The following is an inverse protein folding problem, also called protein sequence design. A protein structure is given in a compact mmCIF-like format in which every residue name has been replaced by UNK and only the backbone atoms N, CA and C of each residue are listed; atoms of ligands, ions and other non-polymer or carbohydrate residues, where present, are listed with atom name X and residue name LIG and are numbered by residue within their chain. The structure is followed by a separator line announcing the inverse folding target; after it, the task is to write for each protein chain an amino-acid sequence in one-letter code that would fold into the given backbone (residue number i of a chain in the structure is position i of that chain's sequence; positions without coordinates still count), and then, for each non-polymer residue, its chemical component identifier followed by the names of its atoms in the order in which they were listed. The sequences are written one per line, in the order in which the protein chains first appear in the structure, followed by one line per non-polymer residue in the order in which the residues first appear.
data_IF_462389561169
#
_entry.id   IF_462389561169
#
_cell.length_a   1.000
_cell.length_b   1.000
_cell.length_c   1.000
_cell.angle_alpha   90.00
_cell.angle_beta   90.00
_cell.angle_gamma   90.00
#
_symmetry.space_group_name_H-M   'P 1'
#
loop_
_entity.id
_entity.type
_entity.pdbx_description
1 polymer ?
#
# COMPACT_ATOMS: atom_id res chain seq x y z
N UNK A 1 37.19 -4.25 -19.09
CA UNK A 1 36.29 -3.38 -18.06
C UNK A 1 35.02 -3.55 -19.07
N UNK A 2 33.85 -4.82 -18.54
CA UNK A 2 32.54 -4.67 -19.47
C UNK A 2 31.85 -3.39 -18.91
N UNK A 3 31.76 -2.49 -19.37
CA UNK A 3 30.49 -1.38 -18.86
C UNK A 3 29.24 -2.01 -18.93
N UNK A 4 28.63 -2.26 -17.75
CA UNK A 4 27.54 -2.97 -17.54
C UNK A 4 26.66 -1.68 -17.85
N UNK A 5 25.75 -1.73 -18.99
CA UNK A 5 24.71 -1.27 -19.27
C UNK A 5 23.69 -0.54 -18.48
N UNK A 6 23.91 0.53 -17.58
CA UNK A 6 22.75 0.77 -16.47
C UNK A 6 21.64 0.44 -16.90
N UNK A 7 20.87 0.57 -15.82
CA UNK A 7 19.35 0.02 -15.88
C UNK A 7 18.59 1.44 -15.89
N UNK A 8 17.27 1.38 -17.07
CA UNK A 8 16.15 1.91 -17.25
C UNK A 8 15.36 1.37 -16.39
N UNK A 9 14.70 1.91 -15.35
CA UNK A 9 14.03 2.12 -14.28
C UNK A 9 12.19 2.44 -14.84
N UNK A 10 11.53 2.18 -15.14
CA UNK A 10 10.34 3.08 -15.45
C UNK A 10 8.98 2.54 -14.36
N UNK A 11 8.63 3.52 -13.76
CA UNK A 11 7.35 3.26 -12.84
C UNK A 11 6.43 3.76 -13.19
N UNK A 12 5.03 3.23 -13.19
CA UNK A 12 3.83 2.67 -13.60
C UNK A 12 3.02 2.78 -12.48
N UNK A 13 1.66 3.77 -12.37
CA UNK A 13 0.28 3.21 -11.09
C UNK A 13 0.05 2.08 -11.35
N UNK A 14 -0.27 1.05 -12.40
CA UNK A 14 -0.50 -0.18 -11.88
C UNK A 14 -0.19 -0.88 -13.37
N UNK A 15 -0.40 -2.43 -12.82
CA UNK A 15 0.34 -3.47 -13.12
C UNK A 15 -0.55 -3.83 -14.77
N UNK A 16 -1.89 -3.15 -15.21
CA UNK A 16 -2.24 -3.01 -16.25
C UNK A 16 -1.19 -2.10 -17.13
N UNK A 17 -0.97 -1.26 -16.89
CA UNK A 17 -0.51 -0.11 -17.24
C UNK A 17 1.07 -0.71 -17.76
N UNK A 18 2.09 -1.53 -17.32
CA UNK A 18 3.09 -2.36 -17.22
C UNK A 18 3.14 -3.43 -18.33
N UNK A 19 1.70 -4.13 -18.46
CA UNK A 19 1.55 -4.85 -19.56
C UNK A 19 1.09 -4.15 -20.72
N UNK A 20 0.38 -2.54 -20.65
CA UNK A 20 0.34 -2.11 -21.97
C UNK A 20 1.53 -1.57 -22.81
N UNK A 21 2.58 -1.34 -22.00
CA UNK A 21 3.92 -1.13 -22.20
C UNK A 21 4.55 -1.82 -22.99
N UNK A 22 4.57 -2.95 -22.47
CA UNK A 22 5.71 -3.77 -22.42
C UNK A 22 4.87 -4.18 -23.89
N UNK A 23 3.72 -4.47 -24.35
CA UNK A 23 3.32 -5.21 -25.23
C UNK A 23 2.97 -4.19 -26.24
N UNK A 24 3.07 -3.21 -26.53
CA UNK A 24 3.86 -2.16 -27.86
C UNK A 24 5.39 -2.21 -27.25
N UNK A 25 6.18 -2.57 -27.11
CA UNK A 25 7.37 -2.76 -27.27
C UNK A 25 7.68 -4.28 -27.58
N UNK A 26 7.20 -5.33 -27.47
CA UNK A 26 7.17 -6.94 -27.74
C UNK A 26 8.01 -6.65 -29.65
N UNK A 27 7.46 -5.95 -30.29
CA UNK A 27 8.13 -5.49 -31.93
C UNK A 27 9.15 -4.86 -32.16
N UNK A 28 9.86 -4.33 -31.03
CA UNK A 28 11.09 -3.63 -30.95
C UNK A 28 12.43 -4.71 -30.34
N UNK A 29 13.36 -4.98 -31.33
CA UNK A 29 13.82 -5.98 -30.08
C UNK A 29 15.23 -5.11 -29.93
N UNK A 30 14.79 -5.00 -28.42
CA UNK A 30 15.65 -4.06 -27.94
C UNK A 30 15.65 -4.48 -26.49
N UNK A 31 16.61 -4.23 -25.44
CA UNK A 31 16.54 -4.25 -24.18
C UNK A 31 15.67 -4.09 -23.73
N UNK A 32 14.46 -4.59 -22.71
CA UNK A 32 13.07 -4.05 -21.94
C UNK A 32 14.15 -3.53 -20.58
N UNK A 33 13.15 -1.79 -20.25
CA UNK A 33 13.47 -1.46 -18.60
C UNK A 33 13.12 -2.37 -17.97
N UNK A 34 13.44 -2.04 -16.48
CA UNK A 34 12.79 -2.54 -15.44
C UNK A 34 11.22 -1.97 -15.63
N UNK A 35 10.46 -2.72 -15.02
CA UNK A 35 8.72 -2.04 -14.85
C UNK A 35 8.56 -2.02 -13.89
N UNK A 36 8.35 -1.48 -13.17
CA UNK A 36 7.51 -1.48 -11.74
C UNK A 36 6.12 -0.59 -11.42
N UNK A 37 5.74 -1.41 -10.13
CA UNK A 37 4.33 -0.46 -10.12
C UNK A 37 4.91 0.40 -9.01
N UNK A 38 4.00 1.55 -8.72
CA UNK A 38 4.56 2.61 -7.52
C UNK A 38 4.39 1.77 -6.27
N UNK A 39 3.96 0.92 -6.05
CA UNK A 39 4.07 0.20 -4.81
C UNK A 39 4.97 -0.66 -4.87
N UNK A 40 5.61 -1.18 -5.59
CA UNK A 40 6.82 -2.35 -5.91
C UNK A 40 7.58 -1.69 -5.76
N UNK A 41 7.86 -0.41 -6.21
CA UNK A 41 8.76 0.72 -6.39
C UNK A 41 9.13 1.41 -4.74
N UNK A 42 8.08 1.44 -4.16
CA UNK A 42 8.37 2.26 -2.49
C UNK A 42 8.24 1.01 -1.99
N UNK A 43 8.41 -0.28 -1.98
CA UNK A 43 8.63 -1.59 -0.98
C UNK A 43 10.23 -1.62 -1.27
N UNK A 44 10.86 -1.64 -2.58
CA UNK A 44 12.26 -1.60 -2.35
C UNK A 44 13.02 -0.19 -2.41
N UNK A 45 12.80 1.11 -2.63
CA UNK A 45 12.77 2.34 -2.69
C UNK A 45 13.15 3.50 -1.50
N UNK A 46 12.21 2.50 -0.60
CA UNK A 46 12.31 2.94 0.93
C UNK A 46 12.24 1.79 2.08
N UNK A 47 12.36 1.79 3.23
CA UNK A 47 12.69 1.01 4.17
C UNK A 47 12.67 1.83 5.72
N UNK A 48 11.96 1.06 6.75
CA UNK A 48 12.47 1.30 8.17
C UNK A 48 13.12 0.37 8.64
N UNK A 49 14.14 1.43 9.63
CA UNK A 49 15.18 0.58 10.48
C UNK A 49 14.47 -0.40 11.40
N UNK A 50 15.25 -1.68 10.90
CA UNK A 50 14.29 -2.85 11.65
C UNK A 50 13.40 -3.39 11.98
N UNK A 51 12.50 -2.76 10.62
CA UNK A 51 10.85 -3.75 10.15
C UNK A 51 11.04 -4.04 8.64
N UNK A 52 10.14 -4.73 8.70
CA UNK A 52 10.42 -5.66 7.21
C UNK A 52 8.34 -5.29 6.74
N UNK A 53 8.75 -4.98 6.05
CA UNK A 53 7.20 -5.08 4.96
C UNK A 53 6.19 -6.70 5.24
N UNK A 54 5.07 -5.85 5.45
CA UNK A 54 4.12 -7.15 5.41
C UNK A 54 3.57 -7.05 4.27
N UNK A 55 3.74 -8.90 4.06
CA UNK A 55 2.77 -9.47 2.74
C UNK A 55 1.71 -9.82 3.23
N UNK A 56 1.07 -10.11 2.17
CA UNK A 56 -0.36 -10.20 1.81
C UNK A 56 -1.46 -11.13 2.83
N UNK A 57 -0.28 -11.97 2.80
CA UNK A 57 -0.60 -13.45 3.59
C UNK A 57 -1.01 -12.63 5.36
N UNK A 58 0.10 -12.27 5.74
CA UNK A 58 0.56 -11.88 7.16
C UNK A 58 -0.47 -10.59 7.47
N UNK A 59 -0.74 -9.47 6.34
CA UNK A 59 -1.88 -8.62 6.33
C UNK A 59 -2.97 -9.17 7.02
N UNK A 60 -3.45 -10.20 6.03
CA UNK A 60 -4.77 -10.92 6.41
C UNK A 60 -4.95 -11.59 7.63
N UNK A 61 -3.91 -12.19 8.49
CA UNK A 61 -3.90 -12.67 9.89
C UNK A 61 -3.94 -11.30 10.35
N UNK A 62 -3.26 -10.40 10.44
CA UNK A 62 -2.83 -9.35 11.34
C UNK A 62 -4.31 -8.62 11.50
N UNK A 63 -5.01 -8.27 10.27
CA UNK A 63 -6.82 -7.96 10.24
C UNK A 63 -7.15 -8.59 11.13
N UNK A 64 -7.38 -10.07 10.91
CA UNK A 64 -7.63 -11.26 11.45
C UNK A 64 -7.98 -11.29 12.97
N UNK A 65 -6.53 -10.95 13.68
CA UNK A 65 -6.30 -10.65 15.23
C UNK A 65 -7.09 -9.51 15.34
N UNK A 66 -7.05 -8.58 14.70
CA UNK A 66 -6.94 -7.14 15.43
C UNK A 66 -8.87 -6.94 15.27
N UNK A 67 -9.62 -7.90 14.76
CA UNK A 67 -11.01 -8.21 14.67
C UNK A 67 -11.28 -8.46 16.21
N UNK A 68 -10.65 -9.52 16.49
CA UNK A 68 -11.12 -10.84 17.56
C UNK A 68 -12.31 -9.97 18.48
N UNK A 69 -11.58 -9.01 19.46
CA UNK A 69 -12.46 -8.33 20.32
C UNK A 69 -13.78 -7.40 19.78
N UNK A 70 -13.67 -7.36 18.63
CA UNK A 70 -14.39 -6.35 17.84
C UNK A 70 -15.85 -7.14 17.83
N UNK A 71 -17.14 -6.55 17.82
CA UNK A 71 -18.13 -6.69 17.09
C UNK A 71 -18.25 -6.29 15.45
N UNK A 72 -17.78 -7.11 14.70
CA UNK A 72 -17.71 -6.42 13.15
C UNK A 72 -18.96 -6.97 12.94
N UNK A 73 -20.03 -7.89 13.51
CA UNK A 73 -20.90 -8.30 12.75
C UNK A 73 -22.26 -6.53 12.52
N UNK A 74 -22.05 -6.37 12.78
CA UNK A 74 -22.57 -4.63 12.94
C UNK A 74 -22.17 -3.80 11.72
N UNK A 75 -21.04 -4.31 11.02
CA UNK A 75 -20.70 -4.04 9.11
C UNK A 75 -21.18 -4.75 8.28
N UNK A 76 -21.86 -5.57 8.61
CA UNK A 76 -22.05 -6.98 7.68
C UNK A 76 -20.84 -7.68 7.54
N UNK A 77 -19.80 -8.02 8.26
CA UNK A 77 -18.53 -8.99 8.19
C UNK A 77 -19.09 -9.72 9.25
N UNK A 78 -18.44 -11.03 8.40
CA UNK A 78 -18.32 -12.29 8.78
C UNK A 78 -17.79 -12.72 9.69
N UNK A 79 -17.89 -13.40 10.99
CA UNK A 79 -16.83 -13.90 11.76
C UNK A 79 -15.59 -15.25 11.15
N UNK A 80 -16.43 -15.97 11.05
CA UNK A 80 -15.92 -17.48 9.75
C UNK A 80 -14.59 -16.27 8.90
N UNK A 81 -13.31 -17.35 9.27
CA UNK A 81 -12.26 -16.66 8.91
C UNK A 81 -11.90 -16.57 7.27
N UNK A 82 -12.61 -18.22 6.87
CA UNK A 82 -12.69 -18.11 5.55
C UNK A 82 -13.38 -17.05 4.41
N UNK A 83 -14.62 -16.67 5.22
CA UNK A 83 -15.75 -15.04 4.58
C UNK A 83 -14.62 -14.36 5.03
N UNK A 84 -14.23 -13.80 5.89
CA UNK A 84 -13.48 -12.70 6.03
C UNK A 84 -12.22 -12.52 5.38
N UNK A 85 -11.38 -13.81 4.89
CA UNK A 85 -10.44 -13.45 3.87
C UNK A 85 -10.85 -12.75 2.26
N UNK A 86 -11.88 -12.99 2.14
CA UNK A 86 -12.53 -11.85 1.14
C UNK A 86 -12.88 -10.26 1.50
N UNK A 87 -13.62 -10.56 2.61
CA UNK A 87 -14.15 -9.09 3.36
C UNK A 87 -12.82 -8.00 3.73
N UNK A 88 -11.74 -8.80 4.13
CA UNK A 88 -10.23 -8.06 4.51
C UNK A 88 -9.88 -7.12 3.58
N UNK A 89 -10.06 -7.67 2.33
CA UNK A 89 -9.56 -6.56 1.45
C UNK A 89 -10.38 -5.43 0.98
N UNK A 90 -11.87 -5.66 1.12
CA UNK A 90 -12.50 -4.25 1.24
C UNK A 90 -12.57 -3.28 2.55
N UNK A 91 -11.95 -3.88 3.89
CA UNK A 91 -11.43 -3.33 4.91
C UNK A 91 -10.04 -2.48 4.88
N UNK A 92 -8.99 -3.09 4.17
CA UNK A 92 -8.20 -2.79 4.14
C UNK A 92 -7.53 -1.80 2.62
N UNK A 93 -8.16 -1.99 2.02
CA UNK A 93 -8.94 -0.66 0.43
C UNK A 93 -8.90 0.19 1.41
N UNK A 94 -9.99 0.44 2.16
CA UNK A 94 -10.80 1.52 2.78
C UNK A 94 -9.62 2.09 3.91
N UNK A 95 -9.09 1.65 4.34
CA UNK A 95 -7.83 1.99 5.31
C UNK A 95 -7.08 2.68 4.08
N UNK A 96 -6.24 1.97 3.25
CA UNK A 96 -5.66 2.77 2.36
C UNK A 96 -5.98 4.14 1.66
N UNK A 97 -7.89 4.26 1.49
CA UNK A 97 -8.00 5.14 0.24
C UNK A 97 -7.80 6.32 1.78
N UNK A 98 -8.57 6.60 2.67
CA UNK A 98 -8.22 7.65 3.58
C UNK A 98 -7.31 8.04 4.47
N UNK A 99 -5.77 6.39 4.47
CA UNK A 99 -4.47 7.24 5.06
C UNK A 99 -3.56 7.82 3.88
N UNK A 100 -4.01 7.30 2.61
CA UNK A 100 -3.22 8.22 1.28
C UNK A 100 -3.24 9.74 1.35
N UNK A 101 -5.14 9.69 1.51
CA UNK A 101 -5.48 11.30 1.10
C UNK A 101 -5.24 11.70 2.51
N UNK A 102 -4.45 10.95 4.00
CA UNK A 102 -4.23 11.85 4.88
C UNK A 102 -5.10 12.54 5.91
N UNK A 103 -6.40 11.60 5.46
CA UNK A 103 -7.78 12.25 6.62
C UNK A 103 -7.60 10.67 7.56
N UNK A 104 -8.16 11.49 8.40
CA UNK A 104 -7.95 10.94 10.25
C UNK A 104 -9.59 9.78 9.83
N UNK A 105 -10.16 8.99 10.18
CA UNK A 105 -11.26 8.40 10.13
C UNK A 105 -11.96 8.86 11.30
N UNK A 106 -11.17 9.52 12.34
CA UNK A 106 -12.31 10.45 13.22
C UNK A 106 -12.80 12.07 12.65
N UNK A 107 -12.15 12.53 12.15
CA UNK A 107 -12.88 13.56 11.18
C UNK A 107 -13.86 13.22 10.36
N UNK A 108 -14.04 12.18 9.98
CA UNK A 108 -14.86 12.06 8.81
C UNK A 108 -16.05 11.59 9.58
N UNK A 109 -15.80 11.35 11.29
CA UNK A 109 -17.78 10.92 11.81
C UNK A 109 -17.87 11.92 12.13
N UNK A 110 -17.06 13.71 12.26
CA UNK A 110 -17.97 14.97 12.82
C UNK A 110 -18.57 15.21 11.59
N UNK A 111 -18.35 14.83 10.00
CA UNK A 111 -19.25 15.32 8.51
C UNK A 111 -20.72 14.76 9.09
N UNK A 112 -21.62 15.99 9.09
CA UNK A 112 -23.05 15.46 9.06
C UNK A 112 -23.48 15.01 8.06
N UNK A 113 -22.48 14.74 6.69
CA UNK A 113 -22.99 13.67 5.57
C UNK A 113 -22.96 12.40 5.89
N UNK A 114 -21.86 12.49 7.12
CA UNK A 114 -21.42 10.48 7.71
C UNK A 114 -22.26 10.10 9.10
N UNK A 115 -22.98 10.83 9.72
CA UNK A 115 -23.43 11.04 11.12
C UNK A 115 -24.56 9.34 10.86
N UNK A 116 -24.69 9.09 10.01
CA UNK A 116 -25.76 7.76 10.12
C UNK A 116 -24.93 6.73 10.10
N UNK A 117 -23.22 6.47 9.67
CA UNK A 117 -22.59 5.48 9.80
C UNK A 117 -21.65 5.94 10.39
N UNK A 118 -21.69 6.81 11.31
CA UNK A 118 -21.00 6.86 12.90
C UNK A 118 -20.67 5.62 13.46
N UNK A 119 -21.22 4.71 13.77
CA UNK A 119 -21.01 3.86 14.58
C UNK A 119 -20.45 2.63 13.60
N UNK A 120 -20.33 2.67 12.51
CA UNK A 120 -19.71 2.05 11.38
C UNK A 120 -18.34 2.23 11.51
N UNK A 121 -17.79 3.69 10.93
CA UNK A 121 -16.59 4.48 11.15
C UNK A 121 -16.17 4.53 12.31
N UNK A 122 -16.81 3.82 13.77
CA UNK A 122 -16.01 4.17 14.69
C UNK A 122 -15.20 2.51 14.92
N UNK A 123 -16.03 1.16 14.65
CA UNK A 123 -16.06 0.00 14.67
C UNK A 123 -14.58 -0.14 13.83
N UNK A 124 -14.59 0.55 12.84
CA UNK A 124 -13.60 0.60 11.52
C UNK A 124 -12.30 1.35 11.97
N UNK A 125 -12.76 2.17 13.15
CA UNK A 125 -10.96 2.95 13.64
C UNK A 125 -10.81 2.25 14.49
N UNK A 126 -11.60 1.51 15.44
CA UNK A 126 -10.94 0.80 16.37
C UNK A 126 -10.12 -0.48 15.69
N UNK A 127 -10.67 -0.71 14.67
CA UNK A 127 -9.43 -2.33 13.75
C UNK A 127 -8.42 -1.69 13.43
N UNK A 128 -8.36 -0.24 12.79
CA UNK A 128 -7.54 0.22 12.21
C UNK A 128 -6.63 0.14 13.34
N UNK A 129 -7.14 0.92 14.30
CA UNK A 129 -5.97 1.21 15.67
C UNK A 129 -5.39 0.13 16.15
N UNK A 130 -6.26 -1.16 16.40
CA UNK A 130 -5.51 -2.77 17.00
C UNK A 130 -4.70 -3.01 15.52
N UNK A 131 -4.41 -2.43 14.17
CA UNK A 131 -4.08 -3.24 13.30
C UNK A 131 -2.68 -2.64 13.31
N UNK A 132 -2.68 -1.25 13.32
CA UNK A 132 -1.80 -0.75 13.20
C UNK A 132 -0.50 -1.28 14.48
N UNK A 133 -1.18 -1.40 15.73
CA UNK A 133 -0.63 -1.68 16.79
C UNK A 133 0.33 -3.44 16.52
N UNK A 134 -0.67 -4.37 15.89
CA UNK A 134 0.07 -5.66 15.46
C UNK A 134 1.19 -5.33 14.73
N UNK A 135 0.86 -4.36 13.61
CA UNK A 135 2.31 -4.02 12.81
C UNK A 135 3.74 -3.75 13.66
N UNK A 136 3.50 -2.76 14.42
CA UNK A 136 4.40 -2.61 15.16
C UNK A 136 4.68 -3.36 16.09
N UNK A 137 4.23 -4.25 16.84
CA UNK A 137 4.59 -5.48 18.10
C UNK A 137 5.03 -6.28 17.03
N UNK A 138 4.84 -6.85 15.99
CA UNK A 138 5.77 -7.65 15.09
C UNK A 138 6.50 -7.12 14.13
N UNK A 139 7.25 -5.78 14.32
CA UNK A 139 7.98 -5.15 13.40
C UNK A 139 8.03 -5.27 12.09
N UNK A 140 6.57 -5.11 11.62
CA UNK A 140 5.92 -5.32 10.41
C UNK A 140 5.89 -3.33 10.07
N UNK A 141 6.14 -3.34 8.74
CA UNK A 141 5.56 -1.79 8.03
C UNK A 141 4.92 -2.56 6.52
N UNK A 142 3.60 -1.54 6.47
CA UNK A 142 2.76 -1.62 5.26
C UNK A 142 2.49 0.22 4.96
N UNK A 143 1.80 0.56 4.23
CA UNK A 143 1.38 1.31 3.41
C UNK A 143 0.68 2.50 4.56
N UNK A 144 0.27 1.72 5.26
CA UNK A 144 -0.84 2.11 6.35
C UNK A 144 -0.30 3.08 7.77
N UNK A 145 1.13 2.24 7.97
CA UNK A 145 1.92 2.75 9.14
C UNK A 145 3.18 3.67 8.55
N UNK A 146 3.62 3.65 7.49
CA UNK A 146 4.86 4.35 6.48
C UNK A 146 4.34 5.15 6.92
N UNK A 147 5.29 6.25 7.86
CA UNK A 147 5.29 7.37 8.26
C UNK A 147 6.12 8.00 8.21
N UNK A 148 6.89 9.24 8.60
CA UNK A 148 7.41 9.95 8.83
C UNK A 148 8.88 9.34 9.66
N UNK A 149 9.09 8.27 9.87
CA UNK A 149 10.44 7.85 9.92
C UNK A 149 11.06 6.53 8.60
N UNK A 150 10.68 6.66 7.49
CA UNK A 150 11.45 6.05 6.44
C UNK A 150 12.81 6.28 5.96
N UNK A 151 13.49 5.80 5.70
CA UNK A 151 14.89 6.20 5.04
C UNK A 151 14.82 5.45 2.99
N UNK A 152 15.21 6.50 2.39
CA UNK A 152 15.77 6.37 0.89
C UNK A 152 16.72 5.14 1.03
N UNK A 153 16.18 3.93 0.52
CA UNK A 153 17.45 3.19 -0.05
C UNK A 153 17.89 3.31 -1.41
N UNK A 154 19.41 4.46 -1.28
CA UNK A 154 19.90 4.86 -2.09
C UNK A 154 21.19 3.65 -3.18
N UNK A 155 21.28 2.74 -2.35
CA UNK A 155 21.91 1.69 -2.83
C UNK A 155 20.90 1.38 -4.29
N UNK A 156 19.62 0.52 -3.67
CA UNK A 156 18.83 0.23 -5.01
C UNK A 156 18.69 0.99 -5.67
N UNK A 157 18.59 2.46 -5.61
CA UNK A 157 18.34 3.12 -6.64
C UNK A 157 19.54 4.12 -7.84
N UNK A 158 20.87 3.79 -7.01
CA UNK A 158 22.18 3.79 -8.11
C UNK A 158 22.26 2.75 -8.86
N UNK A 159 21.25 1.46 -8.57
CA UNK A 159 21.74 0.60 -9.84
C UNK A 159 21.02 1.05 -10.84
N UNK A 160 20.15 2.12 -11.43
CA UNK A 160 19.42 3.26 -12.15
C UNK A 160 20.14 4.23 -12.76
N UNK A 161 20.82 4.28 -14.09
CA UNK A 161 20.77 5.74 -14.90
C UNK A 161 19.56 6.50 -14.69
N UNK A 162 18.58 6.23 -15.01
CA UNK A 162 17.56 6.72 -15.46
C UNK A 162 16.23 5.96 -14.40
N UNK A 163 15.41 6.75 -14.23
CA UNK A 163 14.23 6.70 -13.51
C UNK A 163 13.09 7.71 -13.96
N UNK A 164 12.39 6.60 -14.85
CA UNK A 164 11.20 7.79 -15.39
C UNK A 164 9.73 6.82 -14.62
N UNK A 165 9.00 8.16 -14.31
CA UNK A 165 7.52 8.02 -13.76
C UNK A 165 6.66 8.18 -15.08
N UNK A 166 5.70 7.19 -15.00
CA UNK A 166 4.30 7.75 -15.83
C UNK A 166 3.16 7.55 -15.42
N UNK A 167 2.60 9.04 -15.07
CA UNK A 167 1.81 9.79 -14.77
C UNK A 167 0.66 9.51 -15.06
N UNK A 168 0.21 8.39 -16.19
CA UNK A 168 -1.22 8.26 -16.54
C UNK A 168 -1.65 7.36 -15.43
N UNK A 169 -2.94 8.03 -14.92
CA UNK A 169 -3.79 7.93 -13.90
C UNK A 169 -3.83 8.84 -12.31
N UNK A 170 -4.31 8.18 -11.57
CA UNK A 170 -4.40 8.99 -10.44
C UNK A 170 -3.13 8.34 -9.26
N UNK A 171 -2.63 9.66 -8.72
CA UNK A 171 -1.30 9.30 -7.47
C UNK A 171 -2.37 9.63 -6.30
N UNK A 172 -2.04 9.31 -5.54
CA UNK A 172 -2.72 9.42 -4.12
C UNK A 172 -1.53 10.88 -3.68
N UNK A 173 -1.81 11.44 -2.55
CA UNK A 173 -0.88 12.35 -2.11
C UNK A 173 0.20 11.99 -1.32
N UNK A 174 -0.35 10.97 -0.81
CA UNK A 174 0.85 10.07 -0.21
C UNK A 174 2.37 9.33 -1.12
N UNK A 175 1.47 9.34 -2.19
CA UNK A 175 2.40 8.73 -3.24
C UNK A 175 3.21 9.60 -4.04
N UNK A 176 2.45 10.89 -4.19
CA UNK A 176 3.18 12.05 -4.74
C UNK A 176 4.18 12.58 -3.78
N UNK A 177 3.99 11.97 -2.48
CA UNK A 177 5.07 13.14 -1.61
C UNK A 177 6.03 11.88 -1.23
N UNK A 178 6.10 10.91 -1.65
CA UNK A 178 7.19 9.91 -1.64
C UNK A 178 7.67 9.39 -3.11
N UNK A 179 7.64 10.29 -4.44
CA UNK A 179 8.59 10.33 -5.31
C UNK A 179 9.53 11.61 -5.34
#
# INVERSE_FOLDING_TARGET
KQMLSKKKLIIFPTQRAIRNYLEKKKSLNTLLPTCLTIDDFLKKSIYIENKIYCDEEQRVLLLSEAIKDIDIKKLGISSSFTKFLTQSEYIYRFFLEISSEGIDINEIKTKDTYEFYSEHLAILGEVLKNYKKLLDKNLFVDRLNLKDNYRINLDYLKLFEDITIYFEGYFTKQEFEMI
#
